data_IF_809745768948
#
_entry.id   IF_809745768948
#
_cell.length_a   1.000
_cell.length_b   1.000
_cell.length_c   1.000
_cell.angle_alpha   90.00
_cell.angle_beta   90.00
_cell.angle_gamma   90.00
#
_symmetry.space_group_name_H-M   'P 1'
#
loop_
_entity.id
_entity.type
_entity.pdbx_description
1 polymer ?
#
# COMPACT_ATOMS: atom_id res chain seq x y z
N UNK A 1 43.22 -42.56 -17.81
CA UNK A 1 42.95 -41.79 -16.64
C UNK A 1 42.26 -40.08 -17.71
N UNK A 2 41.17 -39.95 -17.03
CA UNK A 2 40.82 -38.74 -16.25
C UNK A 2 40.88 -37.38 -16.67
N UNK A 3 40.13 -37.08 -17.33
CA UNK A 3 39.77 -35.25 -16.94
C UNK A 3 40.97 -34.30 -17.43
N UNK A 4 39.91 -32.91 -17.75
CA UNK A 4 39.72 -31.94 -17.33
C UNK A 4 38.61 -31.10 -18.62
N UNK A 5 37.52 -30.79 -18.02
CA UNK A 5 36.49 -29.65 -18.23
C UNK A 5 37.31 -28.52 -19.29
N UNK A 6 36.73 -28.19 -20.14
CA UNK A 6 36.38 -26.71 -20.57
C UNK A 6 35.13 -26.58 -21.00
N UNK A 7 33.80 -26.62 -20.02
CA UNK A 7 32.71 -25.76 -20.56
C UNK A 7 32.35 -24.82 -20.85
N UNK A 8 32.06 -23.87 -22.05
CA UNK A 8 31.25 -23.26 -21.90
C UNK A 8 32.01 -21.58 -21.95
N UNK A 9 32.31 -21.04 -23.17
CA UNK A 9 31.99 -19.68 -23.47
C UNK A 9 31.13 -19.64 -23.82
N UNK A 10 29.91 -18.99 -23.16
CA UNK A 10 28.84 -18.82 -23.46
C UNK A 10 28.44 -16.75 -23.27
N UNK A 11 28.51 -16.49 -24.54
CA UNK A 11 27.66 -15.17 -25.34
C UNK A 11 27.60 -14.06 -24.20
N UNK A 12 28.56 -13.35 -24.05
CA UNK A 12 28.53 -11.85 -24.45
C UNK A 12 26.53 -11.14 -24.06
N UNK A 13 26.35 -10.32 -23.18
CA UNK A 13 26.20 -9.00 -22.92
C UNK A 13 24.24 -8.33 -23.27
N UNK A 14 24.08 -8.35 -21.96
CA UNK A 14 23.38 -7.21 -21.95
C UNK A 14 21.54 -7.83 -22.00
N UNK A 15 21.28 -8.22 -20.65
CA UNK A 15 19.19 -7.82 -20.60
C UNK A 15 19.52 -7.74 -18.89
N UNK A 16 19.42 -6.63 -18.48
CA UNK A 16 19.38 -5.44 -17.44
C UNK A 16 18.65 -6.19 -16.01
N UNK A 17 19.48 -5.66 -15.05
CA UNK A 17 18.63 -6.15 -13.82
C UNK A 17 17.92 -4.17 -13.95
N UNK A 18 16.43 -4.80 -13.85
CA UNK A 18 15.52 -3.45 -14.27
C UNK A 18 14.32 -4.46 -12.91
N UNK A 19 14.36 -4.26 -11.63
CA UNK A 19 13.41 -4.22 -11.04
C UNK A 19 12.31 -3.38 -11.79
N UNK A 20 11.24 -3.64 -12.44
CA UNK A 20 10.18 -2.73 -13.33
C UNK A 20 9.47 -3.24 -11.62
N UNK A 21 9.56 -1.85 -10.93
CA UNK A 21 8.47 -1.67 -10.09
C UNK A 21 7.31 -1.02 -10.47
N UNK A 22 6.20 -2.20 -10.94
CA UNK A 22 5.14 -1.73 -11.00
C UNK A 22 4.50 -1.54 -10.07
N UNK A 23 3.15 -1.11 -10.23
CA UNK A 23 1.75 -0.74 -9.06
C UNK A 23 1.95 -1.50 -7.91
N UNK A 24 2.52 -1.11 -6.69
CA UNK A 24 2.11 -2.64 -5.59
C UNK A 24 0.46 -2.09 -4.98
N UNK A 25 0.14 -3.12 -4.86
CA UNK A 25 -1.41 -3.13 -4.19
C UNK A 25 -1.08 -2.87 -2.84
N UNK A 26 -2.32 -2.02 -2.84
CA UNK A 26 -2.79 -1.39 -0.96
C UNK A 26 -3.24 -3.14 -0.60
N UNK A 27 -2.39 -3.16 0.88
CA UNK A 27 -2.54 -4.63 1.33
C UNK A 27 -3.75 -4.39 2.66
N UNK A 28 -4.65 -4.96 3.07
CA UNK A 28 -5.82 -4.68 3.96
C UNK A 28 -6.58 -5.26 4.33
N UNK A 29 -6.25 -5.78 5.89
CA UNK A 29 -6.50 -7.10 6.80
C UNK A 29 -7.44 -6.17 7.96
N UNK A 30 -8.64 -7.40 8.44
CA UNK A 30 -9.42 -6.83 9.66
C UNK A 30 -8.64 -7.42 10.77
N UNK A 31 -8.22 -6.76 11.68
CA UNK A 31 -8.35 -7.30 13.07
C UNK A 31 -7.13 -8.34 12.82
N UNK A 32 -6.41 -8.79 12.42
CA UNK A 32 -5.27 -9.59 12.90
C UNK A 32 -5.62 -10.84 12.54
N UNK A 33 -6.99 -10.59 11.31
CA UNK A 33 -7.43 -12.00 10.32
C UNK A 33 -6.19 -12.47 9.16
N UNK A 34 -6.43 -13.39 9.04
CA UNK A 34 -5.21 -13.97 7.81
C UNK A 34 -5.65 -13.60 6.53
N UNK A 35 -6.67 -13.02 6.41
CA UNK A 35 -7.25 -12.46 5.02
C UNK A 35 -7.06 -11.09 5.01
N UNK A 36 -5.64 -11.30 3.73
CA UNK A 36 -5.71 -9.91 3.18
C UNK A 36 -6.00 -9.65 2.01
N UNK A 37 -6.91 -8.53 1.87
CA UNK A 37 -7.46 -8.17 0.72
C UNK A 37 -6.27 -6.95 -0.33
N UNK A 38 -6.40 -7.05 -1.32
CA UNK A 38 -5.18 -6.24 -2.23
C UNK A 38 -6.21 -5.33 -2.95
N UNK A 39 -5.64 -3.91 -2.73
CA UNK A 39 -7.05 -3.02 -3.90
C UNK A 39 -5.68 -1.97 -4.54
N UNK A 40 -6.28 -1.98 -6.06
CA UNK A 40 -5.52 -1.27 -6.76
C UNK A 40 -4.89 0.21 -6.42
N UNK A 41 -4.17 0.72 -7.06
CA UNK A 41 -3.52 1.96 -6.29
C UNK A 41 -2.70 2.10 -7.80
N UNK A 42 -3.16 2.03 -8.56
CA UNK A 42 -3.08 2.59 -10.13
C UNK A 42 -3.54 3.55 -10.70
N UNK A 43 -2.52 4.90 -11.19
CA UNK A 43 -2.85 6.32 -11.55
C UNK A 43 -2.16 6.18 -13.00
N UNK A 44 -2.74 7.55 -13.66
CA UNK A 44 -2.29 8.18 -14.51
C UNK A 44 -1.96 9.86 -14.24
N UNK A 45 -2.70 9.90 -13.45
CA UNK A 45 -3.02 11.31 -13.08
C UNK A 45 -3.67 11.44 -11.28
N UNK A 46 -3.11 12.38 -10.50
CA UNK A 46 -3.43 12.98 -9.31
C UNK A 46 -5.30 12.66 -9.35
N UNK A 47 -5.43 13.27 -10.39
CA UNK A 47 -6.90 13.26 -10.20
C UNK A 47 -7.64 11.57 -10.39
N UNK A 48 -6.92 10.46 -10.77
CA UNK A 48 -7.43 9.42 -10.75
C UNK A 48 -7.73 8.48 -9.24
N UNK A 49 -7.12 9.42 -8.49
CA UNK A 49 -6.91 8.82 -6.75
C UNK A 49 -7.65 9.19 -5.87
N UNK A 50 -7.90 8.93 -5.00
CA UNK A 50 -9.24 8.86 -3.87
C UNK A 50 -7.79 8.16 -2.17
N UNK A 51 -8.17 9.04 -0.98
CA UNK A 51 -8.04 9.09 -0.18
C UNK A 51 -8.88 8.01 0.75
N UNK A 52 -8.10 6.83 1.49
CA UNK A 52 -9.06 5.91 1.80
C UNK A 52 -8.29 5.87 3.43
N UNK A 53 -9.01 5.07 4.21
CA UNK A 53 -8.64 5.25 6.10
C UNK A 53 -9.21 3.87 6.54
N UNK A 54 -7.99 2.94 6.96
CA UNK A 54 -8.18 1.79 7.38
C UNK A 54 -7.61 1.86 8.86
N UNK A 55 -8.37 1.22 9.65
CA UNK A 55 -7.82 0.85 10.84
C UNK A 55 -6.73 -0.25 11.08
N UNK A 56 -5.69 -0.15 11.71
CA UNK A 56 -4.98 -1.28 11.66
C UNK A 56 -4.29 -1.76 12.65
N UNK A 57 -4.84 -1.21 14.09
CA UNK A 57 -4.79 -1.85 15.16
C UNK A 57 -6.07 -1.33 15.96
N UNK A 58 -6.18 -2.54 17.63
CA UNK A 58 -7.43 -1.89 18.11
C UNK A 58 -7.42 -0.90 19.35
N UNK A 59 -6.05 -0.09 18.87
CA UNK A 59 -5.96 1.11 19.75
C UNK A 59 -6.51 2.24 18.69
N UNK A 60 -6.74 2.33 17.71
CA UNK A 60 -7.32 3.03 16.54
C UNK A 60 -6.79 3.56 15.65
N UNK A 61 -5.20 3.14 15.66
CA UNK A 61 -4.39 3.97 14.83
C UNK A 61 -4.97 3.69 12.93
N UNK A 62 -4.59 4.82 12.52
CA UNK A 62 -5.64 4.99 11.42
C UNK A 62 -4.62 5.01 10.40
N UNK A 63 -4.12 4.44 9.26
CA UNK A 63 -3.62 4.05 8.19
C UNK A 63 -4.17 4.70 6.90
N UNK A 64 -3.76 6.60 6.41
CA UNK A 64 -4.34 7.14 5.28
C UNK A 64 -4.04 6.48 4.26
N UNK A 65 -4.45 6.28 2.99
CA UNK A 65 -3.78 5.72 1.82
C UNK A 65 -4.47 5.82 0.82
N UNK A 66 -3.82 5.79 -0.05
CA UNK A 66 -4.02 6.61 -1.72
C UNK A 66 -4.80 4.70 -2.38
N UNK A 67 -5.68 5.14 -2.89
CA UNK A 67 -5.72 4.02 -4.16
C UNK A 67 -6.64 4.46 -5.24
N UNK A 68 -7.29 3.56 -6.13
CA UNK A 68 -7.67 4.07 -7.70
C UNK A 68 -9.14 4.45 -7.15
N UNK A 69 -9.31 4.98 -7.99
CA UNK A 69 -10.78 5.74 -7.43
C UNK A 69 -12.14 4.68 -7.35
N UNK A 70 -11.79 3.36 -9.33
CA UNK A 70 -12.02 2.85 -8.79
C UNK A 70 -12.45 1.44 -8.10
N UNK A 71 -11.10 1.52 -6.94
CA UNK A 71 -11.14 0.31 -5.94
C UNK A 71 -12.05 0.69 -4.09
N UNK A 72 -12.70 2.40 -4.36
CA UNK A 72 -13.20 2.54 -3.28
C UNK A 72 -14.24 2.25 -2.78
N UNK A 73 -15.51 1.66 -4.02
CA UNK A 73 -16.45 1.01 -2.96
C UNK A 73 -16.68 0.06 -2.83
N UNK A 74 -15.55 -0.68 -3.47
CA UNK A 74 -14.88 -2.34 -2.45
C UNK A 74 -14.15 -1.96 -1.34
N UNK A 75 -13.68 -0.69 -1.35
CA UNK A 75 -12.53 -0.75 -0.13
C UNK A 75 -13.64 -0.37 0.89
N UNK A 76 -14.77 0.42 0.54
CA UNK A 76 -16.07 0.78 1.50
C UNK A 76 -16.26 -0.23 1.90
N UNK A 77 -16.77 -1.46 1.60
CA UNK A 77 -17.68 -2.64 1.71
C UNK A 77 -16.89 -3.34 2.49
N UNK A 78 -15.49 -3.43 2.15
CA UNK A 78 -14.80 -4.28 3.35
C UNK A 78 -14.60 -3.50 4.41
N UNK A 79 -14.54 -2.11 4.25
CA UNK A 79 -14.23 -1.69 6.18
C UNK A 79 -15.36 -1.42 6.68
N UNK A 80 -16.57 -1.95 6.44
CA UNK A 80 -17.97 -1.95 6.63
C UNK A 80 -17.82 -3.53 7.37
N UNK A 81 -17.53 -4.19 6.86
CA UNK A 81 -17.26 -5.34 7.34
C UNK A 81 -16.28 -5.59 8.14
N UNK A 82 -15.07 -5.14 8.37
CA UNK A 82 -13.68 -4.51 9.23
C UNK A 82 -14.48 -4.64 10.45
N UNK A 83 -15.20 -3.44 10.62
CA UNK A 83 -15.39 -2.14 12.02
C UNK A 83 -16.64 -3.55 12.84
N UNK A 84 -17.29 -4.19 12.39
CA UNK A 84 -17.89 -5.03 13.19
C UNK A 84 -17.02 -6.01 13.95
N UNK A 85 -15.73 -6.51 12.90
CA UNK A 85 -15.11 -7.56 13.63
C UNK A 85 -13.87 -6.76 14.49
N UNK A 86 -13.25 -5.39 14.43
CA UNK A 86 -12.36 -4.91 15.30
C UNK A 86 -12.79 -5.12 16.83
N UNK A 87 -12.32 -6.02 17.58
CA UNK A 87 -12.16 -5.70 18.96
C UNK A 87 -11.65 -4.12 19.50
N UNK A 88 -11.85 -3.39 20.58
CA UNK A 88 -11.30 -2.26 20.95
C UNK A 88 -10.91 -2.49 21.99
N UNK A 89 -9.28 -1.91 21.87
CA UNK A 89 -8.19 -2.01 23.41
C UNK A 89 -8.20 -0.54 24.02
N UNK A 90 -8.26 -0.48 25.55
CA UNK A 90 -8.32 0.22 26.40
C UNK A 90 -7.14 1.13 26.26
N UNK A 91 -6.76 1.43 25.26
CA UNK A 91 -5.73 2.18 24.97
C UNK A 91 -6.07 4.00 24.30
N UNK A 92 -4.54 4.75 24.58
CA UNK A 92 -5.08 5.84 23.70
C UNK A 92 -4.81 6.05 22.46
N UNK A 93 -5.90 6.79 21.63
CA UNK A 93 -6.09 6.55 19.98
C UNK A 93 -3.96 7.11 19.59
N UNK A 94 -3.80 6.36 19.08
CA UNK A 94 -2.44 6.93 18.13
C UNK A 94 -3.22 7.52 16.92
N UNK A 95 -2.11 8.48 16.58
CA UNK A 95 -1.86 9.59 15.57
C UNK A 95 -2.25 8.71 14.35
N UNK A 96 -2.67 9.44 13.41
CA UNK A 96 -3.10 8.92 11.64
C UNK A 96 -2.14 9.11 11.06
N UNK A 97 -1.93 8.21 9.76
CA UNK A 97 -0.39 8.17 9.24
C UNK A 97 -0.81 8.19 7.58
N UNK A 98 0.30 8.96 6.62
CA UNK A 98 -0.05 8.74 5.46
C UNK A 98 0.76 7.69 4.68
N UNK A 99 1.12 7.52 3.59
CA UNK A 99 1.47 6.46 2.87
C UNK A 99 3.11 6.66 3.34
N UNK A 100 3.92 7.95 3.23
CA UNK A 100 4.84 8.25 3.47
C UNK A 100 5.40 8.14 5.27
N UNK A 101 4.62 7.45 5.36
CA UNK A 101 4.66 7.66 7.54
C UNK A 101 4.22 8.88 7.51
N UNK A 102 4.18 10.09 7.70
CA UNK A 102 4.05 11.40 7.94
C UNK A 102 2.76 11.33 8.85
N UNK A 103 2.31 11.86 9.94
CA UNK A 103 1.52 12.41 10.67
C UNK A 103 1.11 13.22 10.61
N UNK A 104 -0.58 13.10 10.39
CA UNK A 104 -1.55 13.98 10.29
C UNK A 104 -1.62 14.55 11.60
N UNK A 105 -1.48 15.46 11.95
CA UNK A 105 -1.41 16.69 13.07
C UNK A 105 -2.97 17.84 12.70
N UNK A 106 -3.33 18.85 13.93
CA UNK A 106 -4.16 18.98 13.69
C UNK A 106 -3.53 20.42 12.54
N UNK A 107 -4.66 21.19 11.99
CA UNK A 107 -3.88 21.68 10.77
C UNK A 107 -3.68 21.89 9.64
N UNK A 108 -3.18 20.16 10.22
CA UNK A 108 -2.44 20.22 8.50
C UNK A 108 -3.88 19.12 7.50
N UNK A 109 -3.34 19.08 6.34
CA UNK A 109 -4.13 18.33 5.38
C UNK A 109 -3.69 17.10 4.75
N UNK A 110 -4.77 16.00 4.54
CA UNK A 110 -3.77 14.83 3.39
C UNK A 110 -3.84 15.72 2.03
N UNK A 111 -2.97 14.93 1.32
CA UNK A 111 -3.02 15.26 -0.31
C UNK A 111 -2.74 14.02 -0.51
N UNK A 112 -2.83 13.89 -2.14
CA UNK A 112 -2.72 13.17 -3.03
C UNK A 112 -2.12 13.36 -4.07
N UNK A 113 -1.66 12.04 -4.79
CA UNK A 113 -0.80 12.58 -5.24
C UNK A 113 -0.31 11.12 -6.87
N UNK A 114 -0.36 11.05 -7.75
CA UNK A 114 -0.17 9.72 -8.64
C UNK A 114 2.02 9.79 -8.52
N UNK A 115 1.98 8.66 -7.56
CA UNK A 115 3.58 8.64 -8.02
C UNK A 115 4.06 7.76 -8.39
N UNK A 116 4.79 7.43 -9.72
CA UNK A 116 5.34 6.36 -10.37
C UNK A 116 4.40 5.30 -10.43
N UNK A 117 3.10 6.15 -11.38
CA UNK A 117 2.05 5.24 -11.52
C UNK A 117 1.04 4.65 -10.30
N UNK A 118 1.33 5.31 -9.15
CA UNK A 118 0.61 4.91 -7.77
C UNK A 118 0.12 6.01 -6.93
N UNK A 119 -1.46 5.59 -6.52
CA UNK A 119 -1.79 6.89 -5.92
C UNK A 119 -1.20 6.86 -4.60
N UNK A 120 -0.51 7.69 -3.81
CA UNK A 120 -0.02 8.09 -2.44
C UNK A 120 -0.36 9.43 -1.96
N UNK A 121 -0.48 9.29 -0.72
CA UNK A 121 -0.71 10.40 0.32
C UNK A 121 0.38 10.79 1.12
N UNK A 122 0.33 12.20 1.37
CA UNK A 122 1.39 12.72 2.27
C UNK A 122 0.55 13.77 3.19
N UNK A 123 1.25 14.68 3.87
CA UNK A 123 0.49 15.29 4.67
C UNK A 123 1.08 17.04 3.96
N UNK A 124 0.30 18.18 4.04
CA UNK A 124 0.39 19.49 3.59
C UNK A 124 0.10 19.93 4.73
#
# INVERSE_FOLDING_TARGET
MRLVLLSLCSALLATGCGSTGGPQPLRVSCGGTSNTVLFDRSCLADADCAAVTHETDCCGTVQISGISRHAVQSFQSLESDCATKQARCACATSPSQTDDGSVLTPGRQVALSCVHGQCFTTVR
#
